data_IF_650650447673
#
_entry.id   IF_650650447673
#
_cell.length_a   1.000
_cell.length_b   1.000
_cell.length_c   1.000
_cell.angle_alpha   90.00
_cell.angle_beta   90.00
_cell.angle_gamma   90.00
#
_symmetry.space_group_name_H-M   'P 1'
#
loop_
_entity.id
_entity.type
_entity.pdbx_description
1 polymer ?
#
# COMPACT_ATOMS: atom_id res chain seq x y z
N UNK A 1 9.78 -45.56 -18.93
CA UNK A 1 9.17 -44.25 -17.68
C UNK A 1 10.39 -42.86 -18.13
N UNK A 2 10.09 -42.14 -18.98
CA UNK A 2 10.77 -40.56 -18.63
C UNK A 2 10.94 -40.35 -17.22
N UNK A 3 12.18 -39.65 -17.10
CA UNK A 3 12.61 -39.62 -15.15
C UNK A 3 11.93 -38.15 -14.95
N UNK A 4 11.20 -37.81 -14.89
CA UNK A 4 10.56 -36.33 -13.89
C UNK A 4 11.70 -35.74 -13.41
N UNK A 5 12.71 -35.15 -14.13
CA UNK A 5 13.96 -34.46 -13.67
C UNK A 5 14.05 -32.95 -13.63
N UNK A 6 12.73 -32.72 -13.67
CA UNK A 6 12.34 -30.77 -13.59
C UNK A 6 12.50 -30.64 -12.42
N UNK A 7 12.87 -29.22 -12.26
CA UNK A 7 12.86 -28.60 -10.75
C UNK A 7 12.54 -27.32 -11.10
N UNK A 8 11.42 -26.81 -10.30
CA UNK A 8 10.97 -26.00 -9.48
C UNK A 8 11.91 -24.72 -9.07
N UNK A 9 12.41 -23.67 -9.10
CA UNK A 9 13.12 -23.01 -8.46
C UNK A 9 12.61 -22.27 -7.92
N UNK A 10 11.88 -21.92 -6.31
CA UNK A 10 11.36 -20.82 -6.05
C UNK A 10 12.21 -19.71 -4.91
N UNK A 11 12.07 -18.72 -5.18
CA UNK A 11 12.69 -17.83 -4.28
C UNK A 11 11.95 -16.88 -3.45
N UNK A 12 11.45 -16.72 -2.61
CA UNK A 12 10.67 -16.35 -1.45
C UNK A 12 10.70 -15.25 -1.02
N UNK A 13 10.21 -13.62 -1.43
CA UNK A 13 10.93 -12.65 -0.64
C UNK A 13 9.99 -12.01 -0.27
N UNK A 14 10.17 -10.36 0.38
CA UNK A 14 9.18 -9.42 1.23
C UNK A 14 9.40 -8.91 0.03
N UNK A 15 8.54 -7.44 -0.04
CA UNK A 15 8.14 -6.57 -0.40
C UNK A 15 9.36 -5.49 -0.78
N UNK A 16 10.20 -5.46 -0.10
CA UNK A 16 11.49 -4.86 0.17
C UNK A 16 12.57 -5.67 -0.91
N UNK A 17 12.22 -7.10 -1.45
CA UNK A 17 13.20 -8.11 -2.03
C UNK A 17 13.99 -9.08 -1.52
N UNK A 18 14.24 -8.87 0.04
CA UNK A 18 14.67 -9.29 0.87
C UNK A 18 14.37 -11.01 1.24
N UNK A 19 14.86 -12.02 1.61
CA UNK A 19 14.90 -13.61 1.05
C UNK A 19 13.64 -13.60 3.14
N UNK A 20 12.57 -13.82 2.89
CA UNK A 20 11.47 -14.26 4.10
C UNK A 20 12.67 -15.12 5.32
N UNK A 21 12.62 -14.97 5.99
CA UNK A 21 12.98 -15.79 7.07
C UNK A 21 12.69 -17.14 8.09
N UNK A 22 11.62 -17.03 7.82
CA UNK A 22 10.37 -18.19 8.05
C UNK A 22 10.43 -19.51 7.61
N UNK A 23 9.97 -20.25 8.10
CA UNK A 23 9.68 -21.88 7.45
C UNK A 23 8.26 -21.95 6.59
N UNK A 24 8.11 -22.01 5.45
CA UNK A 24 7.13 -22.26 4.49
C UNK A 24 6.71 -23.81 4.48
N UNK A 25 5.16 -23.43 4.16
CA UNK A 25 4.65 -24.71 3.33
C UNK A 25 4.14 -25.10 1.91
N UNK A 26 5.01 -25.13 1.34
CA UNK A 26 4.54 -24.90 -0.29
C UNK A 26 4.27 -26.55 -0.84
N UNK A 27 2.69 -26.23 -1.34
CA UNK A 27 2.07 -26.85 -2.35
C UNK A 27 1.96 -26.68 -3.71
N UNK A 28 2.01 -27.40 -4.49
CA UNK A 28 1.93 -27.49 -5.86
C UNK A 28 0.93 -29.06 -6.12
N UNK A 29 0.34 -28.09 -7.42
CA UNK A 29 -0.89 -29.09 -8.11
C UNK A 29 -1.05 -29.11 -8.88
N UNK A 30 -0.66 -30.01 -9.87
CA UNK A 30 -0.91 -30.18 -11.26
C UNK A 30 -2.61 -29.85 -11.38
N UNK A 31 -2.46 -29.53 -12.58
CA UNK A 31 -4.07 -28.85 -12.55
C UNK A 31 -5.10 -30.24 -14.08
N UNK A 32 -4.04 -30.53 -14.65
CA UNK A 32 -4.83 -31.79 -15.49
C UNK A 32 -4.20 -33.29 -15.02
N UNK A 33 -2.88 -33.32 -14.46
CA UNK A 33 -2.74 -34.82 -14.03
C UNK A 33 -2.94 -34.88 -12.76
N UNK A 34 -2.54 -35.78 -11.91
CA UNK A 34 -2.99 -36.33 -10.08
C UNK A 34 -1.57 -35.75 -9.88
N UNK A 35 -0.60 -35.29 -9.94
CA UNK A 35 0.35 -35.35 -9.53
C UNK A 35 0.74 -34.00 -8.83
N UNK A 36 0.46 -34.32 -7.48
CA UNK A 36 0.83 -33.30 -6.27
C UNK A 36 2.02 -33.04 -5.55
N UNK A 37 2.78 -32.02 -5.33
CA UNK A 37 3.70 -31.99 -4.54
C UNK A 37 3.26 -31.40 -3.29
N UNK A 38 3.88 -31.82 -1.75
CA UNK A 38 3.70 -31.14 -1.03
C UNK A 38 5.37 -30.98 -0.21
N UNK A 39 5.50 -29.32 0.19
CA UNK A 39 6.77 -29.13 0.77
C UNK A 39 7.00 -28.60 1.94
N UNK A 40 6.97 -29.06 3.41
CA UNK A 40 6.71 -28.58 4.37
C UNK A 40 7.57 -28.21 4.98
N UNK A 41 7.34 -26.82 6.29
CA UNK A 41 8.25 -26.45 6.61
C UNK A 41 9.86 -26.25 6.44
N UNK A 42 9.16 -25.73 5.24
CA UNK A 42 11.26 -25.56 4.44
C UNK A 42 11.92 -24.03 4.59
N UNK A 43 13.07 -23.91 5.01
CA UNK A 43 13.66 -22.77 4.95
C UNK A 43 13.65 -22.09 3.70
N UNK A 44 12.78 -20.25 4.09
CA UNK A 44 13.16 -19.36 2.75
C UNK A 44 14.31 -18.69 2.36
N UNK A 45 14.66 -19.10 3.47
CA UNK A 45 16.35 -17.82 3.41
C UNK A 45 17.40 -18.30 2.42
N UNK A 46 17.33 -18.98 1.00
CA UNK A 46 17.68 -19.69 0.14
C UNK A 46 16.84 -20.10 -0.74
N UNK A 47 17.40 -20.12 -2.50
CA UNK A 47 16.14 -20.57 -3.21
C UNK A 47 16.35 -22.00 -3.03
N UNK A 48 14.78 -22.31 -2.67
CA UNK A 48 14.21 -23.85 -2.56
C UNK A 48 14.11 -24.36 -4.35
N UNK A 49 14.43 -25.52 -4.36
CA UNK A 49 14.25 -26.55 -5.32
C UNK A 49 13.41 -27.74 -4.95
N UNK A 50 12.05 -27.46 -5.79
CA UNK A 50 10.60 -28.63 -5.66
C UNK A 50 11.41 -29.41 -7.47
N UNK A 51 11.60 -30.86 -7.39
CA UNK A 51 12.07 -31.47 -8.23
C UNK A 51 11.39 -32.49 -8.50
N UNK A 52 10.86 -33.35 -9.65
CA UNK A 52 9.98 -34.73 -9.82
C UNK A 52 8.89 -34.00 -10.48
N UNK A 53 8.64 -33.05 -11.20
CA UNK A 53 7.65 -32.62 -11.35
C UNK A 53 7.42 -32.77 -13.24
N UNK A 54 6.15 -33.08 -13.15
CA UNK A 54 5.26 -33.14 -14.53
C UNK A 54 5.38 -31.66 -15.16
N UNK A 55 5.54 -31.97 -16.50
CA UNK A 55 5.28 -30.60 -17.15
C UNK A 55 3.72 -29.82 -17.30
N UNK A 56 3.86 -28.59 -17.39
CA UNK A 56 2.39 -28.20 -17.91
C UNK A 56 2.10 -27.32 -16.63
N UNK A 57 0.98 -26.74 -16.37
CA UNK A 57 -0.07 -25.96 -15.38
C UNK A 57 -0.02 -26.98 -14.40
N UNK A 58 0.74 -25.94 -12.91
CA UNK A 58 0.40 -26.56 -12.08
C UNK A 58 -0.05 -24.96 -10.96
N UNK A 59 -0.79 -25.13 -9.90
CA UNK A 59 -1.66 -24.29 -9.25
C UNK A 59 -0.41 -24.59 -7.77
N UNK A 60 0.39 -23.74 -7.46
CA UNK A 60 1.17 -22.97 -6.81
C UNK A 60 0.81 -22.53 -5.38
N UNK A 61 0.49 -22.98 -4.31
CA UNK A 61 0.86 -22.26 -3.15
C UNK A 61 1.56 -22.06 -1.91
N UNK A 62 1.90 -21.37 -1.44
CA UNK A 62 2.80 -20.74 -0.30
C UNK A 62 2.29 -20.48 0.77
N UNK A 63 2.20 -20.99 2.15
CA UNK A 63 2.20 -20.28 3.14
C UNK A 63 2.88 -20.09 4.01
N UNK A 64 3.37 -18.96 3.91
CA UNK A 64 4.56 -18.29 5.50
C UNK A 64 3.39 -17.60 6.65
N UNK A 65 4.17 -18.30 7.85
CA UNK A 65 3.42 -18.14 9.07
C UNK A 65 3.30 -16.24 9.11
N UNK A 66 3.91 -15.60 8.68
CA UNK A 66 3.82 -14.05 9.29
C UNK A 66 3.33 -13.22 8.21
N UNK A 67 2.90 -13.36 6.74
CA UNK A 67 2.95 -12.66 5.59
C UNK A 67 1.71 -13.56 4.92
N UNK A 68 1.03 -12.97 3.89
CA UNK A 68 -0.44 -13.09 3.47
C UNK A 68 -0.04 -14.64 2.53
N UNK A 69 -0.71 -15.51 2.72
CA UNK A 69 -0.34 -16.44 1.40
C UNK A 69 -0.66 -16.18 -0.16
N UNK A 70 0.13 -16.66 -1.05
CA UNK A 70 0.15 -16.81 -2.22
C UNK A 70 -0.45 -17.66 -2.96
N UNK A 71 -0.97 -17.91 -3.70
CA UNK A 71 -1.60 -18.63 -4.57
C UNK A 71 -1.37 -18.41 -6.48
N UNK A 72 -0.72 -18.98 -7.18
CA UNK A 72 -0.51 -18.80 -8.51
C UNK A 72 -0.22 -19.78 -9.25
N UNK A 73 -0.75 -19.59 -10.33
CA UNK A 73 -0.46 -20.69 -11.15
C UNK A 73 0.73 -20.18 -12.38
N UNK A 74 1.75 -21.77 -12.37
CA UNK A 74 3.20 -22.32 -12.71
C UNK A 74 2.96 -22.78 -14.18
N UNK A 75 3.20 -22.44 -15.12
CA UNK A 75 3.86 -23.58 -16.33
C UNK A 75 4.97 -24.03 -16.28
N UNK A 76 4.74 -25.37 -15.99
CA UNK A 76 6.32 -25.94 -15.46
C UNK A 76 6.68 -26.46 -17.43
N UNK A 77 8.16 -25.66 -17.04
CA UNK A 77 8.59 -25.95 -18.84
C UNK A 77 8.73 -26.82 -19.32
N UNK A 78 8.99 -27.72 -20.50
CA UNK A 78 10.00 -28.70 -20.96
C UNK A 78 11.52 -28.71 -20.69
N UNK A 79 12.29 -27.54 -20.19
CA UNK A 79 13.42 -27.11 -19.55
C UNK A 79 13.71 -27.67 -18.28
N UNK A 80 15.38 -27.47 -18.32
CA UNK A 80 15.89 -28.18 -16.63
C UNK A 80 15.25 -27.96 -15.67
N UNK A 81 14.76 -26.38 -15.61
CA UNK A 81 14.64 -25.91 -14.69
C UNK A 81 13.47 -24.60 -14.68
N UNK A 82 12.39 -24.13 -13.73
CA UNK A 82 11.67 -23.09 -13.93
C UNK A 82 11.69 -22.41 -13.03
N UNK A 83 12.49 -20.97 -13.05
CA UNK A 83 12.95 -20.25 -11.86
C UNK A 83 11.45 -19.06 -11.44
N UNK A 84 11.04 -18.97 -10.34
CA UNK A 84 10.18 -17.97 -10.26
C UNK A 84 10.41 -16.98 -8.63
N UNK A 85 10.37 -16.08 -8.65
CA UNK A 85 10.19 -15.19 -7.00
C UNK A 85 8.76 -14.88 -6.91
N UNK A 86 8.38 -15.42 -6.11
CA UNK A 86 7.15 -15.21 -4.91
C UNK A 86 7.75 -14.11 -4.14
N UNK A 87 6.76 -13.01 -4.08
CA UNK A 87 6.60 -11.92 -2.90
C UNK A 87 5.16 -11.85 -1.97
N UNK A 88 5.68 -11.75 -0.81
CA UNK A 88 4.72 -11.78 0.37
C UNK A 88 4.76 -10.64 0.84
N UNK A 89 3.61 -9.70 0.44
CA UNK A 89 3.14 -9.04 1.39
C UNK A 89 2.73 -9.64 3.10
N UNK A 90 3.81 -8.63 3.63
CA UNK A 90 2.88 -8.59 5.23
C UNK A 90 1.29 -8.98 5.53
N UNK A 91 1.27 -10.05 6.98
CA UNK A 91 -0.30 -10.12 7.43
C UNK A 91 -0.35 -9.09 8.57
N UNK A 92 -1.23 -7.97 8.26
CA UNK A 92 -1.27 -6.57 9.27
C UNK A 92 -1.70 -6.98 11.10
N UNK A 93 -2.02 -8.44 10.44
CA UNK A 93 -2.32 -9.00 11.77
C UNK A 93 -1.20 -9.79 13.01
N UNK A 94 -0.36 -9.89 12.31
CA UNK A 94 1.18 -10.70 12.31
C UNK A 94 2.15 -10.03 12.91
N UNK A 95 1.59 -8.48 12.33
CA UNK A 95 2.82 -7.23 13.35
C UNK A 95 2.88 -7.36 14.15
N UNK A 96 3.93 -7.74 15.25
CA UNK A 96 4.53 -7.34 16.38
C UNK A 96 4.80 -5.94 16.99
N UNK A 97 5.35 -5.51 16.06
CA UNK A 97 5.30 -3.87 15.96
C UNK A 97 5.32 -2.98 15.13
N UNK A 98 6.51 -2.07 14.84
CA UNK A 98 6.63 -1.01 14.22
C UNK A 98 7.91 0.58 14.18
N UNK A 99 8.85 0.07 13.74
CA UNK A 99 9.65 1.30 13.66
C UNK A 99 9.95 2.19 12.66
N UNK A 100 9.64 3.23 13.16
CA UNK A 100 8.92 4.55 12.27
C UNK A 100 10.32 5.28 12.84
N UNK A 101 10.43 6.10 11.86
CA UNK A 101 11.62 7.69 11.92
C UNK A 101 11.06 8.22 12.68
N UNK A 102 12.17 8.98 13.53
CA UNK A 102 12.01 9.97 14.39
C UNK A 102 11.50 11.09 13.84
N UNK A 103 11.16 11.77 14.88
CA UNK A 103 10.41 13.39 14.24
C UNK A 103 11.24 13.98 13.47
N UNK A 104 12.68 13.86 14.30
CA UNK A 104 13.92 14.81 13.55
C UNK A 104 14.33 14.40 12.08
N UNK A 105 13.88 12.68 11.88
CA UNK A 105 14.79 12.26 10.29
C UNK A 105 13.61 12.49 9.44
N UNK A 106 12.41 13.16 9.82
CA UNK A 106 11.04 13.54 8.87
C UNK A 106 11.92 14.39 7.48
N UNK A 107 11.55 14.42 6.82
CA UNK A 107 11.60 15.37 5.87
C UNK A 107 11.01 16.86 5.98
N UNK A 108 12.13 17.84 5.86
CA UNK A 108 11.66 19.41 5.93
C UNK A 108 9.92 19.38 5.98
N UNK A 109 9.68 19.42 5.03
CA UNK A 109 8.24 19.43 4.37
C UNK A 109 7.40 18.36 5.37
N UNK A 110 7.85 17.47 5.59
CA UNK A 110 6.74 16.69 6.66
C UNK A 110 6.17 17.12 7.58
N UNK A 111 7.61 17.60 8.36
CA UNK A 111 7.82 17.97 9.53
C UNK A 111 7.02 19.32 9.78
N UNK A 112 7.39 20.47 8.96
CA UNK A 112 6.06 21.72 8.72
C UNK A 112 4.99 21.43 8.45
N UNK A 113 4.40 20.47 7.96
CA UNK A 113 2.95 20.37 7.88
C UNK A 113 2.31 19.42 9.47
N UNK A 114 3.34 19.10 10.24
CA UNK A 114 3.10 18.48 11.60
C UNK A 114 2.97 19.89 12.65
N UNK A 115 4.27 20.75 12.51
CA UNK A 115 4.29 22.04 13.02
C UNK A 115 2.94 22.87 13.03
N UNK A 116 2.54 22.93 12.34
CA UNK A 116 1.58 24.12 11.20
C UNK A 116 0.22 23.10 11.52
N UNK A 117 0.11 22.41 12.32
CA UNK A 117 -1.23 20.99 12.81
C UNK A 117 -1.48 21.44 13.91
N UNK A 118 -1.93 22.29 14.50
CA UNK A 118 -2.52 23.03 15.98
C UNK A 118 -3.90 22.34 15.89
N UNK A 119 -4.85 22.17 15.50
CA UNK A 119 -6.32 21.75 15.89
C UNK A 119 -6.58 20.39 14.84
N UNK A 120 -5.46 19.83 15.17
CA UNK A 120 -6.23 18.30 14.81
C UNK A 120 -6.92 17.59 15.66
N UNK A 121 -7.86 16.60 14.66
CA UNK A 121 -9.41 16.39 15.52
C UNK A 121 -8.79 14.92 16.31
N UNK A 122 -9.56 15.40 17.48
CA UNK A 122 -9.33 14.05 18.64
C UNK A 122 -7.77 14.76 19.60
N UNK A 123 -7.15 15.53 18.96
CA UNK A 123 -5.55 16.22 19.44
C UNK A 123 -5.53 17.10 19.64
N UNK A 124 -6.36 17.71 20.55
CA UNK A 124 -6.50 19.62 20.53
C UNK A 124 -4.88 20.12 21.14
N UNK A 125 -4.34 21.15 20.78
CA UNK A 125 -3.16 21.82 20.81
C UNK A 125 -1.78 20.85 21.03
N UNK A 126 -1.67 19.76 20.54
CA UNK A 126 -0.43 18.91 19.82
C UNK A 126 -0.53 19.62 18.57
N UNK A 127 0.98 19.33 18.77
CA UNK A 127 1.61 19.90 17.27
C UNK A 127 3.18 18.97 16.97
N UNK A 128 3.79 19.00 15.90
CA UNK A 128 4.99 18.93 15.66
C UNK A 128 5.42 17.15 16.01
N UNK A 129 6.42 17.42 17.03
CA UNK A 129 7.22 16.00 17.39
C UNK A 129 5.78 15.82 18.82
N UNK A 130 5.12 15.87 18.96
CA UNK A 130 4.25 15.89 20.65
C UNK A 130 3.01 15.29 19.95
N UNK A 131 2.84 15.79 18.46
CA UNK A 131 1.40 15.10 17.71
C UNK A 131 1.93 14.23 16.83
N UNK A 132 3.58 14.05 16.33
CA UNK A 132 3.84 12.69 15.67
C UNK A 132 3.87 11.36 16.85
N UNK A 133 4.51 11.92 18.22
CA UNK A 133 4.88 10.31 19.05
C UNK A 133 3.74 9.25 18.72
N UNK A 134 4.22 9.05 19.20
CA UNK A 134 3.80 6.79 19.37
C UNK A 134 2.03 6.65 20.43
N UNK A 135 2.75 7.33 21.60
CA UNK A 135 1.56 7.68 22.34
C UNK A 135 0.06 8.41 21.81
N UNK A 136 0.56 9.56 20.76
CA UNK A 136 0.11 10.25 20.57
C UNK A 136 -1.06 9.75 19.45
N UNK A 137 -0.12 9.88 18.25
CA UNK A 137 -1.33 8.92 16.99
C UNK A 137 -1.59 7.69 16.97
N UNK A 138 -0.58 6.47 17.64
CA UNK A 138 -0.35 5.08 17.61
C UNK A 138 0.17 5.05 16.44
N UNK A 139 0.41 3.42 15.69
CA UNK A 139 1.31 2.85 15.00
C UNK A 139 0.22 3.26 13.60
N UNK A 140 -1.14 3.02 13.68
CA UNK A 140 -1.90 2.66 12.42
C UNK A 140 -2.04 4.51 11.67
N UNK A 141 -1.63 5.33 12.61
CA UNK A 141 -2.08 6.59 12.02
C UNK A 141 -1.09 7.37 11.85
N UNK A 142 0.18 7.19 12.18
CA UNK A 142 1.40 7.39 11.74
C UNK A 142 1.73 6.62 10.77
N UNK A 143 1.48 5.49 10.40
CA UNK A 143 1.29 4.71 8.88
C UNK A 143 1.19 4.62 7.95
N UNK A 144 -0.79 5.65 8.04
CA UNK A 144 -1.51 5.84 7.23
C UNK A 144 -0.87 7.97 7.12
N UNK A 145 -0.29 7.82 7.87
CA UNK A 145 -0.16 9.55 7.67
C UNK A 145 1.69 9.31 6.53
N UNK A 146 1.65 8.76 6.87
CA UNK A 146 4.03 8.36 6.27
C UNK A 146 3.50 7.64 4.99
N UNK A 147 2.56 6.77 5.07
CA UNK A 147 1.68 6.55 3.11
C UNK A 147 1.47 7.52 2.29
N UNK A 148 0.58 8.51 2.87
CA UNK A 148 -0.47 9.71 2.18
C UNK A 148 0.73 10.34 2.06
N UNK A 149 1.70 11.07 2.64
CA UNK A 149 2.90 12.12 2.63
C UNK A 149 4.04 11.36 1.17
N UNK A 150 4.55 10.13 1.73
CA UNK A 150 5.10 9.40 0.38
C UNK A 150 4.38 9.81 -0.95
N UNK A 151 2.85 9.10 -0.77
CA UNK A 151 2.87 9.05 -2.10
C UNK A 151 2.03 10.44 -2.92
N UNK A 152 1.66 11.70 -2.15
CA UNK A 152 1.69 12.96 -2.68
C UNK A 152 3.40 13.42 -2.53
N UNK A 153 4.15 13.25 -2.09
CA UNK A 153 5.60 14.01 -2.55
C UNK A 153 5.64 13.40 -3.93
N UNK A 154 5.15 11.56 -4.46
CA UNK A 154 5.75 11.21 -5.40
C UNK A 154 4.62 11.15 -6.44
N UNK A 155 3.34 12.13 -6.71
CA UNK A 155 2.08 12.53 -7.40
C UNK A 155 2.60 14.14 -7.98
N UNK A 156 3.03 13.98 -8.60
CA UNK A 156 3.45 15.13 -9.77
C UNK A 156 1.81 15.96 -10.40
N UNK A 157 1.95 17.30 -10.84
CA UNK A 157 1.07 17.65 -11.15
C UNK A 157 1.79 18.60 -12.47
N UNK A 158 1.02 19.05 -13.02
CA UNK A 158 0.75 20.11 -15.08
C UNK A 158 1.98 21.19 -14.41
N UNK A 159 2.16 21.59 -13.14
CA UNK A 159 3.02 22.80 -12.78
C UNK A 159 4.16 22.08 -12.36
N UNK A 160 5.11 21.13 -12.75
CA UNK A 160 6.11 20.59 -11.84
C UNK A 160 6.00 20.60 -10.15
N UNK A 161 5.12 20.57 -9.75
CA UNK A 161 5.06 20.54 -8.21
C UNK A 161 4.47 19.43 -7.83
N UNK A 162 4.22 19.07 -7.15
CA UNK A 162 3.73 17.58 -6.25
C UNK A 162 2.55 17.81 -5.21
N UNK A 163 1.44 17.30 -5.12
CA UNK A 163 0.11 17.00 -3.78
C UNK A 163 0.95 17.69 -2.79
N UNK A 164 2.20 17.14 -2.40
CA UNK A 164 2.67 17.86 -1.05
C UNK A 164 3.15 19.10 -0.81
N UNK A 165 3.64 19.63 -2.08
CA UNK A 165 4.01 20.62 -1.85
C UNK A 165 2.55 21.75 -1.51
N UNK A 166 1.35 21.37 -1.49
CA UNK A 166 0.02 21.80 -1.48
C UNK A 166 -0.71 21.75 -0.02
N UNK A 167 -0.08 20.54 0.98
CA UNK A 167 -0.58 20.10 2.23
C UNK A 167 0.01 21.10 2.85
N UNK A 168 -0.92 22.03 3.77
CA UNK A 168 -0.46 23.22 4.96
C UNK A 168 -0.81 22.53 6.14
N UNK A 169 -2.10 22.25 6.07
CA UNK A 169 -1.64 21.39 7.59
C UNK A 169 -2.71 20.49 8.01
N UNK A 170 -2.57 19.64 8.77
CA UNK A 170 -3.31 18.71 8.57
C UNK A 170 -4.96 18.64 9.88
N UNK A 171 -6.32 18.16 9.42
CA UNK A 171 -7.07 18.86 10.90
C UNK A 171 -7.35 17.25 11.35
N UNK A 172 -7.61 16.27 10.16
CA UNK A 172 -7.93 15.01 10.89
C UNK A 172 -7.07 13.89 10.80
N UNK A 173 -6.51 12.76 11.06
CA UNK A 173 -5.68 11.49 10.91
C UNK A 173 -6.35 10.52 10.94
N UNK A 174 -6.75 10.25 10.15
CA UNK A 174 -7.23 8.20 10.20
C UNK A 174 -5.93 7.64 9.63
N UNK A 175 -6.21 5.92 9.96
CA UNK A 175 -5.69 5.03 9.20
C UNK A 175 -4.73 4.58 8.06
N UNK A 176 -5.77 5.25 6.86
CA UNK A 176 -6.21 5.19 5.81
C UNK A 176 -6.02 6.30 4.90
N UNK A 177 -6.39 7.92 5.61
CA UNK A 177 -6.50 8.77 4.98
C UNK A 177 -5.85 9.54 5.83
N UNK A 178 -5.90 10.83 5.67
CA UNK A 178 -5.99 12.14 6.17
C UNK A 178 -6.94 13.44 6.01
N UNK A 179 -7.38 14.19 6.71
CA UNK A 179 -8.32 15.87 6.33
C UNK A 179 -7.38 16.65 5.84
N UNK A 180 -7.15 17.76 5.47
CA UNK A 180 -6.21 18.81 5.30
C UNK A 180 -6.43 19.88 4.74
N UNK A 181 -5.97 21.04 5.22
CA UNK A 181 -5.94 22.60 4.61
C UNK A 181 -5.47 22.13 3.69
N UNK A 182 -5.92 22.45 2.24
CA UNK A 182 -4.94 23.05 1.04
C UNK A 182 -5.22 24.68 0.49
N UNK A 183 -4.29 25.29 -0.20
CA UNK A 183 -5.03 26.07 -1.01
C UNK A 183 -5.42 25.90 -1.90
N UNK A 184 -6.85 26.15 -2.67
CA UNK A 184 -7.20 26.38 -4.07
C UNK A 184 -6.88 26.22 -5.02
N UNK A 185 -5.80 26.53 -5.03
CA UNK A 185 -4.33 26.50 -6.30
C UNK A 185 -4.38 24.90 -6.25
N UNK A 186 -4.18 23.65 -5.62
CA UNK A 186 -4.15 22.53 -5.48
C UNK A 186 -5.11 22.12 -6.26
N UNK A 187 -6.66 22.28 -5.73
CA UNK A 187 -7.30 22.11 -6.79
C UNK A 187 -7.67 21.96 -8.33
N UNK A 188 -7.30 23.44 -8.77
CA UNK A 188 -7.32 23.36 -9.88
C UNK A 188 -6.19 23.04 -10.73
N UNK A 189 -4.93 23.30 -10.03
CA UNK A 189 -4.05 22.37 -10.82
C UNK A 189 -4.03 20.69 -10.83
N UNK A 190 -4.68 19.49 -9.71
CA UNK A 190 -5.20 18.79 -10.11
C UNK A 190 -6.43 18.82 -11.10
N UNK A 191 -7.18 19.80 -11.33
CA UNK A 191 -8.09 19.53 -12.41
C UNK A 191 -7.62 19.81 -13.70
N UNK A 192 -6.87 20.55 -14.06
CA UNK A 192 -5.52 21.22 -15.10
C UNK A 192 -5.22 19.77 -15.20
N UNK A 193 -4.48 18.98 -14.13
CA UNK A 193 -3.47 17.32 -14.22
C UNK A 193 -4.66 16.10 -14.63
N UNK A 194 -5.57 16.67 -15.18
CA UNK A 194 -6.51 15.50 -15.74
C UNK A 194 -6.37 15.52 -17.10
N UNK A 195 -5.84 16.75 -18.05
CA UNK A 195 -6.06 17.28 -19.47
C UNK A 195 -4.53 16.30 -19.78
N UNK A 196 -3.25 16.50 -19.06
CA UNK A 196 -2.05 15.25 -18.52
C UNK A 196 -2.42 14.00 -18.71
N UNK A 197 -3.70 13.73 -18.25
CA UNK A 197 -3.45 12.32 -17.90
C UNK A 197 -2.93 11.55 -16.35
N UNK A 198 -2.62 13.31 -15.72
CA UNK A 198 -2.09 12.37 -14.27
C UNK A 198 -2.54 12.19 -13.39
N UNK A 199 -4.55 12.65 -13.42
CA UNK A 199 -5.44 12.07 -12.55
C UNK A 199 -6.45 12.30 -13.45
N UNK A 200 -7.39 11.19 -12.76
CA UNK A 200 -8.89 11.35 -13.74
C UNK A 200 -9.89 11.73 -12.72
N UNK A 201 -11.00 11.76 -12.86
CA UNK A 201 -11.98 12.54 -12.43
C UNK A 201 -12.98 11.60 -11.99
N UNK A 202 -13.27 11.24 -10.62
CA UNK A 202 -14.13 9.96 -10.00
C UNK A 202 -15.57 10.76 -9.40
N UNK A 203 -16.07 9.77 -8.75
CA UNK A 203 -17.30 10.19 -8.02
C UNK A 203 -17.13 10.71 -6.67
N UNK A 204 -17.02 11.55 -5.78
CA UNK A 204 -16.73 11.70 -4.56
C UNK A 204 -17.68 11.85 -3.46
N UNK A 205 -18.56 10.76 -4.02
CA UNK A 205 -19.86 10.60 -3.07
C UNK A 205 -19.62 9.41 -2.09
N UNK A 206 -18.87 8.55 -2.02
CA UNK A 206 -18.05 7.93 -0.87
C UNK A 206 -17.10 9.25 0.36
N UNK A 207 -17.41 9.89 -0.08
CA UNK A 207 -16.08 10.76 0.75
C UNK A 207 -17.06 12.11 1.66
N UNK A 208 -17.15 12.10 2.93
CA UNK A 208 -18.02 13.18 3.44
C UNK A 208 -16.78 14.01 4.50
N UNK A 209 -16.83 15.14 4.79
CA UNK A 209 -16.68 16.17 5.62
C UNK A 209 -17.14 15.57 6.89
N UNK A 210 -16.31 15.33 8.17
CA UNK A 210 -16.77 15.11 9.49
C UNK A 210 -17.98 16.59 9.77
N UNK A 211 -18.84 16.57 10.65
CA UNK A 211 -19.62 17.09 11.17
C UNK A 211 -19.00 18.79 11.14
N UNK A 212 -18.09 18.64 11.51
CA UNK A 212 -17.15 19.86 12.49
C UNK A 212 -17.23 21.07 11.08
N UNK A 213 -16.76 20.19 9.84
CA UNK A 213 -16.47 21.31 8.95
C UNK A 213 -17.85 22.32 8.38
N UNK A 214 -19.17 22.96 9.10
CA UNK A 214 -19.97 23.22 8.45
C UNK A 214 -19.64 24.10 7.65
N UNK A 215 -20.58 24.52 6.39
CA UNK A 215 -20.48 25.17 5.53
C UNK A 215 -19.12 24.89 4.23
N UNK A 216 -18.86 23.42 4.22
CA UNK A 216 -17.78 23.64 3.09
C UNK A 216 -19.08 22.61 2.73
N UNK A 217 -18.97 22.76 1.31
CA UNK A 217 -19.16 21.71 -0.34
C UNK A 217 -18.52 21.05 -1.02
N UNK A 218 -18.73 19.88 -1.23
CA UNK A 218 -18.33 19.13 -2.49
C UNK A 218 -17.92 20.31 -3.53
N UNK A 219 -16.21 19.86 -3.92
CA UNK A 219 -15.93 20.46 -5.05
C UNK A 219 -14.95 19.92 -6.35
N UNK A 220 -15.42 18.67 -5.92
CA UNK A 220 -15.10 17.31 -6.88
C UNK A 220 -14.04 16.53 -6.12
N UNK A 221 -13.64 15.73 -6.92
CA UNK A 221 -12.79 14.23 -6.58
C UNK A 221 -11.86 13.84 -7.67
N UNK A 222 -11.24 13.56 -7.29
CA UNK A 222 -10.03 13.19 -8.58
C UNK A 222 -8.69 12.40 -7.55
N UNK A 223 -8.37 11.19 -9.23
CA UNK A 223 -7.35 9.83 -8.66
C UNK A 223 -6.52 10.16 -9.54
N UNK A 224 -5.34 9.56 -9.13
CA UNK A 224 -4.52 8.98 -9.44
C UNK A 224 -4.47 7.58 -10.55
N UNK A 225 -3.67 7.86 -11.67
CA UNK A 225 -4.48 6.93 -12.65
C UNK A 225 -3.51 5.33 -12.79
N UNK A 226 -2.87 5.40 -11.63
CA UNK A 226 -1.98 4.02 -10.47
C UNK A 226 -3.15 2.92 -11.43
N UNK A 227 -2.28 1.59 -11.20
CA UNK A 227 -3.14 0.01 -11.19
C UNK A 227 -3.66 -0.08 -9.61
N UNK A 228 -2.54 0.38 -8.87
CA UNK A 228 -2.42 -0.24 -7.21
C UNK A 228 -2.31 1.18 -6.46
N UNK A 229 -2.92 1.08 -5.39
CA UNK A 229 -2.53 2.40 -4.56
C UNK A 229 -2.39 3.87 -4.78
N UNK A 230 -3.67 3.84 -5.31
CA UNK A 230 -4.15 5.10 -6.07
C UNK A 230 -4.33 6.06 -4.90
N UNK A 231 -3.74 7.49 -5.10
CA UNK A 231 -4.11 9.12 -4.39
C UNK A 231 -5.15 9.45 -5.00
N UNK A 232 -5.82 9.43 -3.94
CA UNK A 232 -7.75 10.07 -4.53
C UNK A 232 -7.99 11.79 -3.43
N UNK A 233 -7.49 12.51 -3.99
CA UNK A 233 -7.89 13.40 -3.61
C UNK A 233 -9.87 14.42 -4.08
N UNK A 234 -10.29 14.20 -2.70
CA UNK A 234 -11.69 14.72 -3.01
C UNK A 234 -11.76 16.43 -1.68
N UNK A 235 -12.31 17.16 -3.11
CA UNK A 235 -11.98 18.70 -2.80
C UNK A 235 -13.42 18.84 -1.85
N UNK A 236 -13.32 19.89 -1.15
CA UNK A 236 -14.14 21.18 -0.01
C UNK A 236 -14.01 22.30 -0.39
N UNK A 237 -15.36 23.40 -0.40
CA UNK A 237 -14.81 24.24 -0.50
C UNK A 237 -15.82 25.41 0.63
N UNK A 238 -15.52 26.80 1.15
CA UNK A 238 -16.34 27.74 1.67
C UNK A 238 -15.54 28.69 1.30
N UNK A 239 -15.98 29.15 0.22
CA UNK A 239 -15.52 30.89 -0.21
C UNK A 239 -14.41 30.43 -0.77
N UNK A 240 -13.08 31.15 0.08
CA UNK A 240 -11.86 30.88 -0.86
C UNK A 240 -11.11 29.60 -0.19
N UNK A 241 -11.59 29.06 0.99
CA UNK A 241 -11.49 28.08 1.93
C UNK A 241 -11.20 26.81 1.16
N UNK A 242 -10.27 25.81 1.22
CA UNK A 242 -10.45 24.85 0.44
C UNK A 242 -9.72 23.47 1.76
N UNK A 243 -10.61 22.38 1.99
CA UNK A 243 -9.70 21.58 2.45
C UNK A 243 -9.92 20.28 1.32
N UNK A 244 -8.97 19.04 1.61
CA UNK A 244 -9.00 18.04 0.68
C UNK A 244 -8.68 16.91 1.85
N UNK A 245 -10.37 15.49 1.60
CA UNK A 245 -9.98 14.47 1.72
C UNK A 245 -8.63 13.81 1.19
N UNK A 246 -7.30 13.15 1.74
CA UNK A 246 -6.28 12.71 0.80
C UNK A 246 -6.45 11.48 1.55
N UNK A 247 -6.98 10.33 0.11
CA UNK A 247 -6.73 8.57 0.59
C UNK A 247 -6.36 8.08 -0.40
N UNK A 248 -5.89 6.50 -0.27
CA UNK A 248 -5.47 5.85 -0.62
C UNK A 248 -5.99 4.54 -1.07
N UNK A 249 -6.62 4.85 -2.46
CA UNK A 249 -7.08 3.24 -2.50
C UNK A 249 -6.19 1.88 -3.03
N UNK A 250 -6.35 1.00 -2.67
CA UNK A 250 -5.74 0.06 -2.79
C UNK A 250 -6.07 -0.51 -4.15
N UNK A 251 -6.74 -0.36 -5.13
CA UNK A 251 -7.00 -0.69 -6.53
C UNK A 251 -8.05 -0.02 -7.49
N UNK A 252 -7.30 0.14 -8.97
CA UNK A 252 -8.13 0.67 -9.80
C UNK A 252 -8.72 -0.58 -10.59
N UNK A 253 -9.81 -1.14 -10.28
CA UNK A 253 -10.81 -2.14 -11.15
C UNK A 253 -10.70 -3.33 -10.84
N UNK A 254 -10.68 -4.37 -11.28
CA UNK A 254 -10.44 -5.84 -11.44
C UNK A 254 -8.91 -6.69 -10.93
N UNK A 255 -8.02 -5.69 -11.03
CA UNK A 255 -6.15 -5.99 -10.67
C UNK A 255 -6.20 -6.35 -9.57
N UNK A 256 -6.10 -7.65 -9.88
CA UNK A 256 -5.30 -8.98 -8.69
C UNK A 256 -4.63 -8.37 -8.23
N UNK A 257 -3.99 -7.31 -7.14
CA UNK A 257 -3.21 -7.11 -6.21
C UNK A 257 -1.97 -8.15 -5.94
N UNK A 258 -3.18 -9.13 -4.90
CA UNK A 258 -2.42 -10.36 -5.02
C UNK A 258 -3.48 -11.06 -4.56
N UNK A 259 -3.69 -12.45 -5.01
CA UNK A 259 -5.35 -13.02 -5.66
C UNK A 259 -5.34 -13.68 -4.04
N UNK A 260 -4.78 -13.49 -3.22
CA UNK A 260 -5.32 -14.05 -1.99
C UNK A 260 -4.46 -13.05 -0.80
N UNK A 261 -5.27 -11.30 -1.00
CA UNK A 261 -5.68 -10.49 -0.13
C UNK A 261 -6.92 -11.17 0.69
N UNK A 262 -6.73 -12.01 1.49
CA UNK A 262 -8.18 -12.87 1.93
C UNK A 262 -9.89 -12.26 2.24
N UNK A 263 -9.87 -10.59 1.22
CA UNK A 263 -11.08 -10.36 1.53
C UNK A 263 -11.40 -8.63 0.80
N UNK A 264 -11.07 -8.93 -0.35
CA UNK A 264 -11.15 -7.94 -1.59
C UNK A 264 -11.97 -7.58 -1.99
N UNK A 265 -13.29 -8.37 -0.75
CA UNK A 265 -14.75 -8.39 -1.15
C UNK A 265 -15.70 -7.92 0.12
N UNK A 266 -14.85 -7.11 1.36
CA UNK A 266 -15.46 -6.73 2.31
C UNK A 266 -15.14 -5.14 2.05
N UNK A 267 -16.24 -4.32 1.92
CA UNK A 267 -16.68 -2.75 2.55
C UNK A 267 -15.66 -2.38 3.56
N UNK A 268 -14.45 -2.53 4.12
CA UNK A 268 -13.83 -2.24 5.32
C UNK A 268 -12.75 -1.34 4.39
N UNK A 269 -12.68 -0.02 5.53
CA UNK A 269 -11.11 0.83 5.32
C UNK A 269 -9.88 -0.13 4.79
N UNK A 270 -8.87 0.05 4.27
CA UNK A 270 -7.66 -0.83 4.10
C UNK A 270 -7.47 -0.45 4.98
N UNK A 271 -6.10 -1.35 5.10
CA UNK A 271 -5.26 -1.24 6.56
C UNK A 271 -4.12 -0.46 5.66
N UNK A 272 -3.38 0.54 6.66
CA UNK A 272 -2.37 1.33 6.09
C UNK A 272 -0.94 0.21 6.03
N UNK A 273 -0.74 -0.94 6.38
CA UNK A 273 0.11 -1.89 6.36
C UNK A 273 0.31 -2.53 5.20
N UNK A 274 -1.44 -2.46 4.46
CA UNK A 274 -1.54 -2.81 3.50
C UNK A 274 -1.50 -1.86 2.14
N UNK A 275 -1.58 -0.67 2.58
CA UNK A 275 -1.10 0.14 1.70
C UNK A 275 0.82 0.75 1.42
N UNK A 276 0.95 0.64 2.73
CA UNK A 276 2.61 0.60 2.61
C UNK A 276 3.22 -0.89 1.72
N UNK A 277 2.33 -2.29 2.16
CA UNK A 277 3.08 -3.41 1.21
C UNK A 277 2.75 -2.80 -0.77
N UNK A 278 1.61 -2.08 -0.71
CA UNK A 278 1.39 -1.80 -1.87
C UNK A 278 2.50 -1.03 -2.81
N UNK A 279 2.58 0.14 -1.65
CA UNK A 279 3.71 1.78 -2.08
C UNK A 279 5.08 1.09 -2.51
N UNK A 280 5.20 0.23 -1.81
CA UNK A 280 6.54 -0.55 -1.51
C UNK A 280 6.90 -1.29 -2.96
N UNK A 281 6.01 -2.30 -3.66
CA UNK A 281 6.02 -3.75 -4.29
C UNK A 281 5.57 -2.91 -5.50
N UNK A 282 4.55 -2.46 -5.72
CA UNK A 282 4.18 -1.66 -7.32
C UNK A 282 4.50 -0.52 -7.33
N UNK A 283 4.69 0.72 -6.63
CA UNK A 283 5.05 1.96 -6.83
C UNK A 283 6.88 2.30 -6.43
N UNK A 284 7.39 1.77 -5.71
CA UNK A 284 8.37 1.78 -5.40
C UNK A 284 8.90 2.32 -4.55
N UNK A 285 7.87 3.30 -4.03
CA UNK A 285 7.94 4.50 -3.01
C UNK A 285 7.92 3.79 -1.60
N UNK A 286 9.03 3.97 -0.81
CA UNK A 286 8.99 3.75 0.74
C UNK A 286 8.95 4.58 1.47
N UNK A 287 7.44 4.32 2.71
CA UNK A 287 7.12 5.42 3.72
C UNK A 287 8.00 5.73 4.82
N UNK A 288 9.62 4.63 4.82
CA UNK A 288 10.57 5.07 5.83
C UNK A 288 10.29 4.17 6.89
N UNK A 289 9.31 3.60 6.92
CA UNK A 289 9.40 2.38 8.31
C UNK A 289 9.21 1.06 8.06
N UNK A 290 9.39 0.33 9.24
CA UNK A 290 9.55 -1.64 9.13
C UNK A 290 8.49 -2.13 9.81
N UNK A 291 7.70 -2.69 9.61
CA UNK A 291 7.63 -4.30 10.89
C UNK A 291 8.41 -4.60 11.53
N UNK A 292 8.15 -5.41 12.64
CA UNK A 292 8.46 -6.02 13.33
C UNK A 292 7.23 -7.33 13.31
N UNK A 293 8.03 -8.63 12.85
CA UNK A 293 7.06 -10.14 13.09
C UNK A 293 7.79 -10.37 13.91
#
# INVERSE_FOLDING_TARGET
>A
MMSNNRVLRLDLRDVYGDPISERVDVMLRHQTLSDRRIVRSTKATKTMEIRGLSMGLHRLEVDPPSYLPVARYVDVKSGPSTDIVIVFPIDPKKVSGVVFPGYGDLPARVRKILDDSREVFSFPNLSGEDLYAAGTLGDLRRAGFLNVVQKASASPLSNGRTVLDYILEVKELRGDRFFAVVPRELREETKNSVADGLFTSVSGTMHHLPSDFRGFTDAGSFKTPDDYGNLQLTFFMRGDDCVADIDIDDAAGIGHVFQVLRNALTKRPTHPYDIHEILIRHQFLDPGYRFLI
#
